data_IF_718382345655
#
_entry.id   IF_718382345655
#
_cell.length_a   1.000
_cell.length_b   1.000
_cell.length_c   1.000
_cell.angle_alpha   90.00
_cell.angle_beta   90.00
_cell.angle_gamma   90.00
#
_symmetry.space_group_name_H-M   'P 1'
#
loop_
_entity.id
_entity.type
_entity.pdbx_description
1 polymer ?
#
# COMPACT_ATOMS: atom_id res chain seq x y z
N UNK A 1 -22.02 8.53 24.85
CA UNK A 1 -22.58 8.38 23.24
C UNK A 1 -22.43 6.92 22.98
N UNK A 2 -22.84 6.18 22.40
CA UNK A 2 -22.39 4.75 21.92
C UNK A 2 -21.39 4.95 20.49
N UNK A 3 -19.81 4.52 20.38
CA UNK A 3 -19.14 4.63 19.16
C UNK A 3 -19.99 4.40 17.97
N UNK A 4 -20.85 3.40 17.80
CA UNK A 4 -21.67 2.93 16.67
C UNK A 4 -22.83 3.75 16.33
N UNK A 5 -23.56 5.03 17.42
CA UNK A 5 -24.30 6.05 16.99
C UNK A 5 -23.59 6.58 16.21
N UNK A 6 -22.34 7.60 16.80
CA UNK A 6 -21.53 8.23 15.97
C UNK A 6 -21.12 7.78 14.79
N UNK A 7 -20.15 6.60 14.22
CA UNK A 7 -20.10 6.29 13.27
C UNK A 7 -21.75 6.51 11.95
N UNK A 8 -22.72 6.32 12.76
CA UNK A 8 -23.53 5.57 12.11
C UNK A 8 -24.22 7.40 11.91
N UNK A 9 -24.10 8.01 12.36
CA UNK A 9 -24.50 9.86 12.08
C UNK A 9 -23.32 10.18 10.71
N UNK A 10 -21.95 9.82 10.99
CA UNK A 10 -21.38 10.39 10.17
C UNK A 10 -21.45 9.80 8.57
N UNK A 11 -21.44 8.26 8.53
CA UNK A 11 -21.65 7.87 7.60
C UNK A 11 -23.05 8.15 6.77
N UNK A 12 -23.76 8.17 7.60
CA UNK A 12 -25.15 9.24 7.11
C UNK A 12 -24.99 10.35 6.75
N UNK A 13 -24.28 11.27 7.13
CA UNK A 13 -24.16 12.65 6.54
C UNK A 13 -23.53 12.86 5.05
N UNK A 14 -22.05 11.84 5.42
CA UNK A 14 -21.06 11.60 3.90
C UNK A 14 -21.93 11.01 2.97
N UNK A 15 -22.78 10.01 3.24
CA UNK A 15 -23.83 9.43 2.33
C UNK A 15 -24.11 10.29 1.47
N UNK A 16 -25.47 11.40 2.48
CA UNK A 16 -26.31 12.44 1.95
C UNK A 16 -25.61 13.51 0.99
N UNK A 17 -24.02 13.82 1.72
CA UNK A 17 -23.80 14.92 1.18
C UNK A 17 -23.15 14.17 -0.34
N UNK A 18 -22.33 13.13 -0.49
CA UNK A 18 -22.61 12.53 -1.81
C UNK A 18 -23.68 12.38 -2.83
N UNK A 19 -25.19 12.05 -2.10
CA UNK A 19 -25.85 12.06 -3.30
C UNK A 19 -26.34 13.56 -3.44
N UNK A 20 -26.26 14.73 -2.67
CA UNK A 20 -26.56 15.89 -3.16
C UNK A 20 -25.18 16.58 -4.07
N UNK A 21 -24.06 16.10 -3.88
CA UNK A 21 -22.95 16.50 -5.01
C UNK A 21 -22.70 15.98 -6.21
N UNK A 22 -23.76 14.57 -6.35
CA UNK A 22 -24.01 13.94 -7.50
C UNK A 22 -25.05 14.08 -8.25
N UNK A 23 -25.81 14.55 -7.95
CA UNK A 23 -26.89 15.47 -8.51
C UNK A 23 -26.58 16.74 -8.98
N UNK A 24 -25.51 17.01 -7.98
CA UNK A 24 -25.40 18.74 -8.83
C UNK A 24 -24.22 18.67 -9.56
N UNK A 25 -23.67 17.54 -10.09
CA UNK A 25 -22.59 17.76 -11.05
C UNK A 25 -23.94 16.58 -12.02
N UNK A 26 -24.59 15.85 -12.09
CA UNK A 26 -25.27 15.72 -13.41
C UNK A 26 -26.52 16.50 -13.56
N UNK A 27 -26.49 17.57 -12.98
CA UNK A 27 -27.93 18.58 -13.05
C UNK A 27 -26.91 19.35 -13.59
N UNK A 28 -25.70 19.58 -14.12
CA UNK A 28 -24.82 20.79 -14.80
C UNK A 28 -24.70 20.07 -16.08
N UNK A 29 -25.04 18.98 -16.35
CA UNK A 29 -24.83 18.40 -17.89
C UNK A 29 -23.33 17.96 -18.30
N UNK A 30 -23.26 17.29 -19.23
CA UNK A 30 -21.62 16.53 -19.29
C UNK A 30 -21.46 17.75 -19.93
N UNK A 31 -21.68 17.62 -21.07
CA UNK A 31 -21.38 18.58 -21.99
C UNK A 31 -20.99 20.20 -21.62
N UNK A 32 -21.42 20.74 -20.88
CA UNK A 32 -20.92 21.90 -19.87
C UNK A 32 -20.09 22.23 -18.65
N UNK A 33 -19.88 20.65 -18.38
CA UNK A 33 -18.75 20.59 -17.61
C UNK A 33 -17.91 20.33 -18.05
N UNK A 34 -17.85 19.65 -19.07
CA UNK A 34 -16.20 19.72 -20.14
C UNK A 34 -15.75 20.64 -21.18
N UNK A 35 -16.55 21.53 -21.26
CA UNK A 35 -16.28 22.79 -21.62
C UNK A 35 -15.79 24.05 -20.47
N UNK A 36 -16.63 23.86 -19.11
CA UNK A 36 -15.77 24.24 -17.97
C UNK A 36 -14.76 23.79 -17.85
N UNK A 37 -14.06 22.91 -17.64
CA UNK A 37 -13.57 22.01 -17.22
C UNK A 37 -12.39 22.47 -18.26
N UNK A 38 -12.13 22.50 -19.48
CA UNK A 38 -11.44 23.19 -20.18
C UNK A 38 -11.08 24.92 -20.32
N UNK A 39 -11.82 25.18 -20.38
CA UNK A 39 -11.56 26.92 -19.54
C UNK A 39 -10.82 26.90 -18.07
N UNK A 40 -10.11 25.67 -17.38
CA UNK A 40 -9.72 25.81 -15.64
C UNK A 40 -10.79 25.78 -14.95
N UNK A 41 -12.54 25.83 -15.03
CA UNK A 41 -13.46 25.87 -14.34
C UNK A 41 -13.61 24.68 -13.67
N UNK A 42 -13.58 23.75 -12.24
CA UNK A 42 -13.93 22.67 -11.91
C UNK A 42 -15.12 22.97 -10.85
N UNK A 43 -15.91 23.62 -10.43
CA UNK A 43 -16.74 23.90 -9.39
C UNK A 43 -17.92 23.09 -8.97
N UNK A 44 -18.44 22.50 -10.39
CA UNK A 44 -19.17 21.62 -10.38
C UNK A 44 -19.11 19.93 -9.57
N UNK A 45 -17.51 20.00 -10.20
CA UNK A 45 -17.02 18.45 -10.10
C UNK A 45 -16.40 18.82 -8.49
N UNK A 46 -15.64 19.64 -8.33
CA UNK A 46 -14.90 19.88 -7.50
C UNK A 46 -15.54 19.12 -6.26
N UNK A 47 -16.59 19.48 -5.42
CA UNK A 47 -17.31 19.23 -3.82
C UNK A 47 -17.30 17.47 -3.78
N UNK A 48 -17.72 17.08 -5.21
CA UNK A 48 -17.34 15.44 -5.10
C UNK A 48 -16.84 14.68 -5.18
N UNK A 49 -15.38 15.22 -6.15
CA UNK A 49 -13.97 15.25 -5.72
C UNK A 49 -13.17 14.97 -4.14
N UNK A 50 -13.11 16.37 -3.93
CA UNK A 50 -13.12 16.50 -2.27
C UNK A 50 -13.45 15.51 -1.17
N UNK A 51 -15.06 15.72 -1.18
CA UNK A 51 -15.51 14.71 -0.73
C UNK A 51 -15.52 13.45 -1.09
N UNK A 52 -14.84 12.77 -1.79
CA UNK A 52 -13.75 11.24 -2.22
C UNK A 52 -12.88 11.43 -1.62
N UNK A 53 -12.08 12.28 -1.49
CA UNK A 53 -10.49 12.31 -1.09
C UNK A 53 -10.78 12.21 0.73
N UNK A 54 -12.05 12.71 1.21
CA UNK A 54 -11.82 13.23 2.45
C UNK A 54 -12.34 11.39 2.84
N UNK A 55 -13.13 11.29 2.01
CA UNK A 55 -13.40 9.34 2.39
C UNK A 55 -12.41 8.54 2.83
N UNK A 56 -11.67 8.90 1.39
CA UNK A 56 -10.27 8.20 1.26
C UNK A 56 -9.15 8.35 2.19
N UNK A 57 -9.10 9.72 2.43
CA UNK A 57 -8.05 9.48 3.70
C UNK A 57 -8.39 9.25 5.22
N UNK A 58 -10.10 9.05 5.48
CA UNK A 58 -11.04 8.67 6.75
C UNK A 58 -10.70 7.20 6.72
N UNK A 59 -10.53 6.54 5.63
CA UNK A 59 -11.14 4.96 5.41
C UNK A 59 -9.12 4.54 5.64
N UNK A 60 -7.99 5.39 4.88
CA UNK A 60 -6.79 4.73 4.96
C UNK A 60 -6.46 4.94 6.63
N UNK A 61 -6.77 6.28 7.02
CA UNK A 61 -6.14 6.09 8.65
C UNK A 61 -7.41 5.40 9.24
N UNK A 62 -8.65 5.21 9.07
CA UNK A 62 -9.21 4.02 9.92
C UNK A 62 -8.27 3.03 9.76
N UNK A 63 -8.40 2.53 8.78
CA UNK A 63 -7.44 0.87 8.41
C UNK A 63 -5.70 0.49 8.76
N UNK A 64 -5.39 2.00 9.03
CA UNK A 64 -4.09 2.04 9.67
C UNK A 64 -4.23 1.63 11.17
N UNK A 65 -5.00 2.67 12.04
CA UNK A 65 -5.27 2.67 13.04
C UNK A 65 -5.77 1.31 13.78
N UNK A 66 -6.89 0.71 13.22
CA UNK A 66 -7.29 -0.50 13.42
C UNK A 66 -6.90 -1.79 13.22
N UNK A 67 -6.15 -1.73 11.75
CA UNK A 67 -4.66 -2.92 11.69
C UNK A 67 -3.76 -2.89 13.07
N UNK A 68 -3.26 -1.58 12.56
CA UNK A 68 -2.28 -1.73 14.42
C UNK A 68 -2.83 -1.79 15.78
N UNK A 69 -3.81 -1.36 15.95
CA UNK A 69 -4.26 -1.78 16.94
C UNK A 69 -5.12 -3.05 17.39
N UNK A 70 -5.50 -3.80 16.22
CA UNK A 70 -5.56 -5.00 16.24
C UNK A 70 -4.66 -6.10 16.20
N UNK A 71 -3.34 -5.53 15.54
CA UNK A 71 -2.37 -6.17 15.80
C UNK A 71 -1.05 -5.82 17.20
N UNK A 72 -1.60 -5.15 18.22
CA UNK A 72 -0.72 -4.84 19.41
C UNK A 72 -1.48 -5.36 20.03
N UNK A 73 -2.94 -5.53 20.07
CA UNK A 73 -4.01 -6.26 20.90
C UNK A 73 -3.78 -7.79 21.08
N UNK A 74 -2.63 -8.21 20.20
CA UNK A 74 -3.28 -9.84 20.02
C UNK A 74 -1.67 -9.98 20.50
N UNK A 75 -0.94 -10.45 21.31
CA UNK A 75 0.23 -11.12 21.47
C UNK A 75 0.84 -11.85 20.57
N UNK A 76 -0.11 -13.02 20.22
CA UNK A 76 0.10 -14.04 19.00
C UNK A 76 0.17 -13.80 18.07
N UNK A 77 -0.63 -12.61 17.37
CA UNK A 77 -0.56 -11.99 15.96
C UNK A 77 0.92 -11.26 15.85
N UNK A 78 1.29 -10.33 16.69
CA UNK A 78 2.24 -9.24 16.85
C UNK A 78 3.85 -10.32 17.06
N UNK A 79 3.26 -11.85 17.38
CA UNK A 79 4.68 -12.66 17.57
C UNK A 79 5.21 -12.95 16.15
N UNK A 80 3.89 -13.39 15.46
CA UNK A 80 3.68 -13.76 14.01
C UNK A 80 4.47 -12.56 13.00
N UNK A 81 3.67 -11.55 13.57
CA UNK A 81 4.33 -9.98 12.30
C UNK A 81 5.81 -9.85 12.59
N UNK A 82 5.88 -9.87 14.13
CA UNK A 82 7.99 -9.46 14.01
C UNK A 82 8.34 -10.43 14.05
N UNK A 83 7.63 -11.71 13.33
CA UNK A 83 8.75 -13.18 12.93
C UNK A 83 8.81 -12.97 11.71
N UNK A 84 7.81 -12.57 10.98
CA UNK A 84 8.13 -12.42 9.33
C UNK A 84 9.16 -11.26 9.27
N UNK A 85 8.80 -9.77 9.64
CA UNK A 85 10.35 -8.49 9.44
C UNK A 85 11.10 -9.39 10.02
N UNK A 86 11.55 -9.62 10.92
CA UNK A 86 13.34 -10.97 11.12
C UNK A 86 13.27 -11.48 10.21
N UNK A 87 12.59 -12.58 10.10
CA UNK A 87 12.91 -13.04 9.18
C UNK A 87 13.13 -12.55 8.14
N UNK A 88 12.63 -11.63 7.17
CA UNK A 88 13.04 -10.49 6.12
C UNK A 88 14.04 -10.04 6.10
N UNK A 89 14.49 -9.17 7.15
CA UNK A 89 15.81 -8.33 7.70
C UNK A 89 16.65 -9.61 7.91
N UNK A 90 16.81 -10.55 8.30
CA UNK A 90 17.93 -11.33 8.37
C UNK A 90 18.46 -11.54 6.79
N UNK A 91 17.37 -12.22 6.28
CA UNK A 91 17.73 -12.54 4.12
C UNK A 91 18.47 -10.72 3.76
N UNK A 92 17.24 -9.76 3.80
CA UNK A 92 18.09 -8.38 3.86
C UNK A 92 19.57 -8.34 4.27
N UNK A 93 19.99 -8.73 5.24
CA UNK A 93 21.35 -9.21 5.85
C UNK A 93 22.34 -9.47 5.15
N UNK A 94 21.96 -10.91 4.74
CA UNK A 94 22.53 -11.90 4.33
C UNK A 94 22.82 -11.44 2.65
N UNK A 95 22.12 -10.73 2.06
CA UNK A 95 22.06 -10.38 1.26
C UNK A 95 22.55 -9.36 0.62
N UNK A 96 22.60 -7.68 1.86
CA UNK A 96 23.43 -6.83 1.77
C UNK A 96 25.49 -6.98 2.23
N UNK A 97 25.44 -8.53 3.21
CA UNK A 97 26.61 -8.28 3.31
C UNK A 97 27.44 -9.31 2.05
N UNK A 98 26.60 -10.31 1.25
CA UNK A 98 27.32 -10.24 -0.06
C UNK A 98 27.56 -9.77 -0.81
N UNK A 99 26.83 -8.57 -0.87
CA UNK A 99 26.39 -7.70 -1.71
C UNK A 99 27.75 -7.11 -1.68
N UNK A 100 28.64 -6.85 -3.11
CA UNK A 100 29.52 -6.26 -3.23
C UNK A 100 29.01 -4.86 -3.55
N UNK A 101 29.95 -3.83 -3.93
CA UNK A 101 29.49 -2.40 -4.38
C UNK A 101 30.46 -1.84 -5.18
N UNK A 102 30.82 -2.21 -6.60
CA UNK A 102 31.30 -1.77 -7.45
C UNK A 102 30.65 -0.68 -8.27
N UNK A 103 31.73 0.24 -8.79
CA UNK A 103 31.07 1.42 -9.73
C UNK A 103 30.88 0.79 -11.42
N UNK A 104 29.60 0.75 -11.64
CA UNK A 104 29.10 -0.07 -12.63
C UNK A 104 29.01 1.52 -13.62
N UNK A 105 29.17 1.04 -14.80
CA UNK A 105 28.69 1.84 -15.71
C UNK A 105 27.98 1.78 -16.19
N UNK A 106 26.69 2.83 -16.24
CA UNK A 106 25.38 2.59 -17.19
C UNK A 106 25.03 2.61 -18.67
N UNK A 107 24.57 2.24 -19.02
CA UNK A 107 24.20 2.55 -20.43
C UNK A 107 24.31 3.49 -21.17
N UNK A 108 23.85 4.78 -20.14
CA UNK A 108 23.57 5.95 -20.86
C UNK A 108 24.67 6.84 -20.18
N UNK A 109 26.01 6.47 -19.94
CA UNK A 109 27.15 6.89 -19.97
C UNK A 109 27.66 7.37 -18.42
N UNK A 110 26.58 7.75 -17.48
CA UNK A 110 27.04 7.79 -15.80
C UNK A 110 27.24 6.34 -15.39
N UNK A 111 27.99 6.78 -14.39
CA UNK A 111 28.22 5.64 -13.37
C UNK A 111 27.07 5.57 -11.88
N UNK A 112 26.85 4.38 -12.02
CA UNK A 112 26.14 3.99 -10.79
C UNK A 112 27.43 4.42 -9.65
N UNK A 113 26.85 4.96 -8.54
CA UNK A 113 27.85 4.96 -7.19
C UNK A 113 27.92 3.82 -6.89
N UNK A 114 29.43 3.22 -6.02
CA UNK A 114 29.70 1.92 -5.57
C UNK A 114 28.01 1.48 -4.25
N UNK A 115 27.75 2.30 -3.70
CA UNK A 115 26.53 2.29 -2.96
C UNK A 115 25.29 1.71 -3.33
N UNK A 116 24.72 2.16 -4.61
CA UNK A 116 23.33 2.58 -5.27
C UNK A 116 23.51 0.92 -5.98
N UNK A 117 24.96 0.65 -6.61
CA UNK A 117 25.28 -0.58 -7.19
C UNK A 117 24.92 -1.79 -6.37
N UNK A 118 25.45 -1.96 -4.82
CA UNK A 118 25.36 -2.51 -3.92
C UNK A 118 24.02 -2.86 -3.88
N UNK A 119 22.79 -1.30 -3.57
CA UNK A 119 22.03 -2.23 -3.13
C UNK A 119 21.01 -2.40 -3.93
N UNK A 120 21.15 -2.74 -5.49
CA UNK A 120 20.56 -3.24 -6.50
C UNK A 120 20.39 -4.42 -6.68
N UNK A 121 22.56 -4.98 -6.32
CA UNK A 121 22.95 -5.99 -6.37
C UNK A 121 22.43 -6.65 -5.19
N UNK A 122 22.19 -5.98 -3.38
CA UNK A 122 21.29 -7.03 -2.43
C UNK A 122 19.53 -6.92 -2.73
N UNK A 123 19.16 -6.07 -3.78
CA UNK A 123 18.00 -6.52 -4.12
C UNK A 123 18.07 -7.82 -4.73
N UNK A 124 18.22 -7.79 -5.90
CA UNK A 124 18.47 -9.21 -6.75
C UNK A 124 18.97 -10.21 -6.10
N UNK A 125 20.10 -10.35 -4.82
CA UNK A 125 20.55 -11.57 -4.05
C UNK A 125 19.45 -11.76 -3.24
N UNK A 126 18.79 -10.85 -2.69
CA UNK A 126 17.26 -10.87 -1.57
C UNK A 126 16.01 -12.03 -2.31
N UNK A 127 15.93 -11.56 -3.46
CA UNK A 127 15.16 -12.10 -4.67
C UNK A 127 15.32 -13.88 -4.57
N UNK A 128 16.43 -13.66 -5.07
CA UNK A 128 17.18 -15.55 -5.16
C UNK A 128 17.03 -16.19 -3.81
N UNK A 129 17.33 -15.56 -2.74
CA UNK A 129 17.37 -16.37 -1.33
C UNK A 129 15.86 -16.82 -0.99
N UNK A 130 14.95 -15.25 -0.81
CA UNK A 130 13.52 -15.37 -0.77
C UNK A 130 12.53 -16.73 -2.06
N UNK A 131 13.12 -16.55 -2.61
CA UNK A 131 13.18 -17.74 -4.47
C UNK A 131 13.15 -19.14 -3.87
N UNK A 132 14.50 -19.26 -3.56
CA UNK A 132 14.99 -20.92 -3.15
C UNK A 132 14.38 -21.21 -1.73
N UNK A 133 14.08 -19.98 -0.95
CA UNK A 133 13.29 -21.04 0.47
C UNK A 133 11.66 -20.67 -0.02
N UNK A 134 11.15 -19.80 -0.26
CA UNK A 134 9.96 -20.45 -0.83
C UNK A 134 9.60 -21.75 -1.34
N UNK A 135 10.50 -22.02 -2.89
CA UNK A 135 10.41 -23.23 -3.59
C UNK A 135 10.69 -24.10 -2.83
N UNK A 136 11.64 -24.37 -2.21
CA UNK A 136 12.33 -25.11 -1.07
C UNK A 136 10.75 -25.39 0.01
N UNK A 137 9.87 -24.49 0.54
CA UNK A 137 8.76 -24.82 2.05
C UNK A 137 7.98 -25.83 1.11
N UNK A 138 7.42 -24.78 -0.03
CA UNK A 138 6.01 -25.58 -0.78
C UNK A 138 6.76 -26.81 -1.14
N UNK A 139 7.67 -27.23 -1.66
CA UNK A 139 7.98 -28.84 -1.85
C UNK A 139 8.25 -29.19 -0.84
N UNK A 140 8.55 -28.96 0.44
CA UNK A 140 8.58 -29.69 1.40
C UNK A 140 7.14 -29.95 2.31
N UNK A 141 6.38 -29.20 2.47
CA UNK A 141 4.69 -28.86 2.46
C UNK A 141 3.98 -30.06 1.48
N UNK A 142 4.35 -29.79 0.20
CA UNK A 142 3.62 -30.61 -0.50
C UNK A 142 4.06 -32.08 -0.05
N UNK A 143 5.29 -32.77 0.26
CA UNK A 143 5.72 -34.20 0.25
C UNK A 143 5.36 -34.57 1.24
N UNK A 144 5.40 -33.10 2.57
CA UNK A 144 4.63 -33.32 4.40
C UNK A 144 3.46 -34.41 3.92
N UNK A 145 2.24 -33.47 3.20
CA UNK A 145 0.88 -33.69 2.84
C UNK A 145 0.55 -35.10 2.00
N UNK A 146 1.71 -35.34 0.98
CA UNK A 146 1.48 -36.62 0.53
C UNK A 146 1.98 -38.34 1.33
N UNK A 147 2.28 -37.83 2.15
CA UNK A 147 3.43 -38.98 3.36
C UNK A 147 2.18 -39.29 4.65
N UNK A 148 1.62 -37.95 4.96
CA UNK A 148 0.47 -37.93 6.10
C UNK A 148 -1.21 -38.22 5.25
#
# INVERSE_FOLDING_TARGET
>A
MNFHKIVKIVTGILGVLGIVFLFMVIGSGDEEVKAAAAMGDYSSVSPLISLAQVILGIAVIATLIFSLLGLFSDKEKLKKAVFSIVGLLVVLGVAYGTSEGVETPMKDGEVLSATGSRLVGTGIRMFYFLAVIAIGSMLFASVKKLIK
#
